data_IF_008622929277
#
_entry.id   IF_008622929277
#
_cell.length_a   1.000
_cell.length_b   1.000
_cell.length_c   1.000
_cell.angle_alpha   90.00
_cell.angle_beta   90.00
_cell.angle_gamma   90.00
#
_symmetry.space_group_name_H-M   'P 1'
#
loop_
_entity.id
_entity.type
_entity.pdbx_description
1 polymer ?
#
# COMPACT_ATOMS: atom_id res chain seq x y z
N UNK A 1 -15.62 17.72 -11.81
CA UNK A 1 -16.48 16.56 -12.46
C UNK A 1 -16.62 15.20 -11.08
N UNK A 2 -17.14 14.85 -11.21
CA UNK A 2 -18.51 13.92 -10.08
C UNK A 2 -17.84 13.26 -9.66
N UNK A 3 -17.86 13.27 -8.38
CA UNK A 3 -17.20 11.90 -7.37
C UNK A 3 -17.56 10.30 -7.93
N UNK A 4 -18.52 10.68 -8.64
CA UNK A 4 -19.30 9.02 -8.94
C UNK A 4 -18.26 8.65 -10.60
N UNK A 5 -17.55 9.72 -11.55
CA UNK A 5 -17.11 9.12 -12.47
C UNK A 5 -15.74 8.91 -11.79
N UNK A 6 -14.97 9.65 -11.33
CA UNK A 6 -13.99 9.34 -10.43
C UNK A 6 -13.97 7.59 -10.21
N UNK A 7 -14.83 7.58 -8.99
CA UNK A 7 -14.96 6.23 -8.10
C UNK A 7 -15.18 5.41 -9.49
N UNK A 8 -15.89 5.11 -10.52
CA UNK A 8 -15.89 4.59 -11.53
C UNK A 8 -15.00 3.81 -12.59
N UNK A 9 -13.84 5.27 -12.52
CA UNK A 9 -12.92 5.29 -13.88
C UNK A 9 -12.14 4.29 -13.17
N UNK A 10 -11.83 4.39 -11.40
CA UNK A 10 -10.99 3.71 -10.60
C UNK A 10 -11.48 2.29 -10.46
N UNK A 11 -12.31 1.49 -10.65
CA UNK A 11 -13.20 0.37 -10.46
C UNK A 11 -12.89 0.12 -12.08
N UNK A 12 -13.33 0.29 -13.45
CA UNK A 12 -13.56 -0.08 -14.39
C UNK A 12 -11.89 -0.17 -15.31
N UNK A 13 -11.27 0.82 -14.95
CA UNK A 13 -10.28 0.62 -15.47
C UNK A 13 -9.11 -0.87 -15.11
N UNK A 14 -8.74 -0.64 -13.93
CA UNK A 14 -7.81 -1.96 -13.67
C UNK A 14 -8.73 -3.22 -13.93
N UNK A 15 -10.47 -3.37 -13.66
CA UNK A 15 -10.99 -4.82 -14.55
C UNK A 15 -10.53 -4.96 -15.80
N UNK A 16 -11.04 -3.95 -17.08
CA UNK A 16 -10.48 -4.09 -18.28
C UNK A 16 -8.96 -4.25 -18.36
N UNK A 17 -7.91 -3.64 -17.74
CA UNK A 17 -6.73 -3.73 -17.64
C UNK A 17 -6.14 -5.50 -17.64
N UNK A 18 -6.68 -5.95 -16.41
CA UNK A 18 -6.43 -7.68 -15.89
C UNK A 18 -7.32 -8.11 -16.70
N UNK A 19 -8.45 -7.79 -17.47
CA UNK A 19 -9.00 -8.66 -18.83
C UNK A 19 -8.27 -8.64 -20.09
N UNK A 20 -7.82 -7.57 -20.63
CA UNK A 20 -6.91 -7.38 -21.54
C UNK A 20 -5.64 -8.48 -21.49
N UNK A 21 -4.98 -8.29 -20.32
CA UNK A 21 -3.83 -8.51 -20.03
C UNK A 21 -3.95 -10.42 -20.09
N UNK A 22 -5.44 -11.03 -19.28
CA UNK A 22 -5.71 -12.41 -18.97
C UNK A 22 -6.13 -12.70 -20.57
N UNK A 23 -6.72 -12.42 -21.37
CA UNK A 23 -7.04 -12.17 -22.38
C UNK A 23 -5.60 -12.84 -23.37
N UNK A 24 -4.78 -11.77 -23.33
CA UNK A 24 -3.10 -11.93 -23.80
C UNK A 24 -2.46 -12.89 -23.82
N UNK A 25 -2.59 -13.45 -22.15
CA UNK A 25 -1.35 -14.50 -21.95
C UNK A 25 -2.55 -16.02 -22.26
N UNK A 26 -4.10 -15.87 -22.30
CA UNK A 26 -3.91 -16.68 -23.21
C UNK A 26 -4.58 -17.47 -24.80
N UNK A 27 -3.74 -16.44 -25.62
CA UNK A 27 -3.37 -16.12 -26.55
C UNK A 27 -2.14 -17.36 -27.05
N UNK A 28 -1.35 -17.73 -25.47
CA UNK A 28 0.07 -18.50 -25.15
C UNK A 28 1.36 -17.84 -24.99
N UNK A 29 1.79 -18.10 -24.04
CA UNK A 29 3.17 -17.33 -24.14
C UNK A 29 4.03 -17.67 -25.01
N UNK A 30 4.94 -17.42 -25.59
CA UNK A 30 6.33 -18.10 -26.16
C UNK A 30 7.49 -18.86 -25.09
N UNK A 31 7.66 -20.17 -25.74
CA UNK A 31 8.95 -21.02 -24.59
C UNK A 31 9.96 -20.04 -24.60
N UNK A 32 10.30 -20.25 -23.15
CA UNK A 32 11.31 -19.74 -22.78
C UNK A 32 11.12 -18.27 -22.04
N UNK A 33 10.02 -17.59 -22.12
CA UNK A 33 9.74 -16.32 -21.55
C UNK A 33 9.33 -16.50 -20.05
N UNK A 34 9.39 -17.95 -19.15
CA UNK A 34 9.14 -18.06 -18.10
C UNK A 34 10.95 -17.75 -17.20
N UNK A 35 11.84 -18.45 -18.35
CA UNK A 35 13.40 -18.51 -17.60
C UNK A 35 14.15 -16.88 -18.15
N UNK A 36 13.84 -16.58 -18.99
CA UNK A 36 13.60 -14.92 -19.74
C UNK A 36 13.73 -13.70 -18.45
N UNK A 37 12.22 -14.51 -17.96
CA UNK A 37 11.33 -13.37 -16.84
C UNK A 37 11.80 -14.01 -15.67
N UNK A 38 12.93 -14.95 -15.46
CA UNK A 38 13.34 -15.39 -13.72
C UNK A 38 15.23 -14.83 -14.24
N UNK A 39 15.59 -14.50 -15.01
CA UNK A 39 16.42 -13.99 -15.13
C UNK A 39 16.80 -12.68 -15.28
N UNK A 40 16.00 -12.03 -16.23
CA UNK A 40 15.80 -10.59 -16.74
C UNK A 40 13.97 -10.00 -15.66
N UNK A 41 13.55 -11.03 -15.44
CA UNK A 41 12.27 -9.94 -14.91
C UNK A 41 12.53 -8.66 -14.48
N UNK A 42 13.18 -8.09 -13.16
CA UNK A 42 13.26 -6.95 -12.79
C UNK A 42 13.98 -5.98 -13.68
N UNK A 43 14.30 -6.26 -14.90
CA UNK A 43 15.21 -4.81 -15.92
C UNK A 43 14.17 -5.02 -16.79
N UNK A 44 13.32 -6.18 -16.86
CA UNK A 44 12.11 -6.18 -18.10
C UNK A 44 11.21 -5.62 -17.59
N UNK A 45 11.02 -5.38 -16.40
CA UNK A 45 10.01 -4.62 -15.57
C UNK A 45 10.22 -2.97 -15.44
N UNK A 46 11.80 -2.69 -15.17
CA UNK A 46 11.66 -1.62 -15.09
C UNK A 46 11.48 -0.72 -16.55
N UNK A 47 12.45 -1.44 -17.60
CA UNK A 47 11.92 -0.73 -18.91
C UNK A 47 10.64 -0.67 -19.63
N UNK A 48 9.72 -1.93 -19.25
CA UNK A 48 8.15 -1.89 -19.92
C UNK A 48 7.75 -0.83 -18.84
N UNK A 49 7.95 -0.58 -17.76
CA UNK A 49 7.28 0.58 -17.10
C UNK A 49 7.96 1.85 -17.68
N UNK A 50 9.59 2.22 -17.63
CA UNK A 50 9.91 3.04 -18.54
C UNK A 50 9.39 3.63 -19.77
N UNK A 51 9.16 2.35 -20.91
CA UNK A 51 8.73 2.23 -22.33
C UNK A 51 7.31 2.47 -22.14
N UNK A 52 6.57 2.18 -21.56
CA UNK A 52 5.20 2.93 -20.94
C UNK A 52 5.45 4.21 -20.50
N UNK A 53 5.96 4.66 -19.63
CA UNK A 53 5.09 6.09 -19.18
C UNK A 53 6.54 6.84 -20.42
N UNK A 54 7.35 6.72 -21.38
CA UNK A 54 7.61 7.63 -22.71
C UNK A 54 6.74 7.47 -23.55
N UNK A 55 5.95 6.53 -23.95
CA UNK A 55 4.92 6.19 -24.67
C UNK A 55 3.02 6.81 -24.41
N UNK A 56 3.32 6.97 -22.94
CA UNK A 56 2.44 8.10 -22.42
C UNK A 56 2.78 9.98 -22.76
N UNK A 57 3.79 9.96 -22.37
CA UNK A 57 4.30 10.78 -22.46
C UNK A 57 4.13 12.07 -23.78
N UNK A 58 4.87 10.52 -25.00
CA UNK A 58 4.86 10.58 -26.38
C UNK A 58 3.36 11.62 -26.54
N UNK A 59 2.44 9.91 -26.15
CA UNK A 59 1.00 10.40 -26.29
C UNK A 59 0.20 11.63 -26.01
N UNK A 60 0.48 12.14 -24.92
CA UNK A 60 0.36 13.53 -24.45
C UNK A 60 0.80 14.89 -24.84
N UNK A 61 1.87 14.32 -25.43
CA UNK A 61 2.32 15.38 -26.65
C UNK A 61 1.27 15.53 -27.96
N UNK A 62 0.92 14.88 -28.21
CA UNK A 62 0.24 14.38 -29.76
C UNK A 62 -1.28 14.32 -29.25
N UNK A 63 -1.63 14.10 -27.99
CA UNK A 63 -3.24 14.43 -28.15
C UNK A 63 -3.71 15.66 -27.09
N UNK A 64 -5.37 15.72 -27.67
CA UNK A 64 -6.21 16.71 -26.74
C UNK A 64 -6.09 16.84 -25.27
N UNK A 65 -5.59 18.06 -24.62
CA UNK A 65 -5.41 17.80 -23.00
C UNK A 65 -7.12 17.76 -22.64
N UNK A 66 -7.70 16.99 -23.01
CA UNK A 66 -9.32 16.27 -22.57
C UNK A 66 -9.56 15.23 -22.58
N UNK A 67 -8.75 14.82 -23.37
CA UNK A 67 -8.33 13.12 -24.14
C UNK A 67 -7.71 12.20 -23.11
N UNK A 68 -5.93 13.46 -22.54
CA UNK A 68 -5.14 12.65 -21.57
C UNK A 68 -5.88 12.87 -20.54
N UNK A 69 -6.78 13.62 -20.03
CA UNK A 69 -7.37 13.66 -18.92
C UNK A 69 -8.51 12.24 -18.90
N UNK A 70 -8.97 11.89 -19.98
CA UNK A 70 -9.98 10.52 -19.80
C UNK A 70 -9.32 9.16 -19.62
N UNK A 71 -8.23 9.80 -20.45
CA UNK A 71 -7.48 8.12 -20.39
C UNK A 71 -6.55 7.60 -19.71
N UNK A 72 -5.76 9.16 -18.48
CA UNK A 72 -4.72 8.97 -17.44
C UNK A 72 -5.14 9.16 -16.53
N UNK A 73 -6.66 9.59 -16.50
CA UNK A 73 -7.58 10.38 -15.18
C UNK A 73 -6.30 12.02 -14.91
N UNK A 74 -7.50 12.38 -14.62
CA UNK A 74 -7.23 14.29 -14.01
C UNK A 74 -6.28 13.90 -12.49
N UNK A 75 -4.64 14.39 -13.51
CA UNK A 75 -4.46 14.17 -12.40
C UNK A 75 -4.20 15.99 -11.30
N UNK A 76 -5.22 16.53 -11.03
CA UNK A 76 -5.48 17.42 -10.44
C UNK A 76 -4.95 17.29 -8.90
N UNK A 77 -4.29 18.18 -8.27
CA UNK A 77 -3.70 18.14 -7.01
C UNK A 77 -5.07 17.76 -6.12
N UNK A 78 -5.16 17.10 -5.01
CA UNK A 78 -6.24 17.54 -4.05
C UNK A 78 -6.03 18.56 -3.21
N UNK A 79 -6.70 19.87 -3.16
CA UNK A 79 -6.18 20.80 -2.16
C UNK A 79 -7.06 20.65 -1.28
N UNK A 80 -6.39 19.67 -0.07
CA UNK A 80 -6.98 19.48 1.18
C UNK A 80 -6.82 20.54 1.99
N UNK A 81 -7.51 21.65 2.25
CA UNK A 81 -7.91 22.36 3.80
C UNK A 81 -7.38 22.04 5.16
N UNK A 82 -6.38 22.44 5.54
CA UNK A 82 -5.70 22.85 6.76
C UNK A 82 -7.06 22.64 7.75
N UNK A 83 -7.09 21.64 8.13
CA UNK A 83 -8.13 21.68 9.84
C UNK A 83 -8.10 22.90 10.60
N UNK A 84 -9.05 23.42 10.25
CA UNK A 84 -8.96 24.65 11.07
C UNK A 84 -9.01 24.31 12.70
N UNK A 85 -7.94 24.88 13.42
CA UNK A 85 -7.88 24.70 14.62
C UNK A 85 -9.21 25.54 15.77
N UNK A 86 -9.83 25.05 15.24
CA UNK A 86 -10.68 25.91 15.69
C UNK A 86 -12.16 25.35 16.08
N UNK A 87 -12.15 24.05 16.91
CA UNK A 87 -13.30 22.90 17.35
C UNK A 87 -12.47 22.35 18.32
N UNK A 88 -12.05 22.90 19.30
CA UNK A 88 -11.90 22.43 20.50
C UNK A 88 -12.98 21.25 20.95
N UNK A 89 -13.19 20.41 20.67
CA UNK A 89 -14.50 19.39 20.83
C UNK A 89 -14.30 19.77 22.49
N UNK A 90 -15.69 19.81 22.65
CA UNK A 90 -15.90 19.99 24.50
C UNK A 90 -15.63 18.45 25.64
N UNK A 91 -14.70 18.51 25.70
CA UNK A 91 -14.58 17.55 26.92
C UNK A 91 -15.52 16.72 27.05
N UNK A 92 -15.71 15.13 26.67
CA UNK A 92 -16.37 14.11 27.35
C UNK A 92 -16.71 14.22 28.46
N UNK A 93 -17.63 14.13 29.44
CA UNK A 93 -17.24 14.16 30.76
C UNK A 93 -16.95 13.02 30.85
N UNK A 94 -15.20 12.68 31.75
CA UNK A 94 -14.73 11.75 31.99
C UNK A 94 -15.32 11.00 33.21
N UNK A 95 -15.24 9.42 33.07
CA UNK A 95 -15.94 8.75 33.97
C UNK A 95 -15.56 8.84 35.30
N UNK A 96 -16.02 9.74 36.29
CA UNK A 96 -15.60 9.56 37.91
C UNK A 96 -15.63 7.96 38.65
N UNK A 97 -14.72 7.65 38.59
CA UNK A 97 -14.26 6.70 38.79
C UNK A 97 -13.03 7.16 39.69
N UNK A 98 -13.10 7.43 40.87
CA UNK A 98 -13.58 6.64 42.52
C UNK A 98 -12.04 6.43 42.68
N UNK A 99 -11.42 7.33 44.09
CA UNK A 99 -10.59 7.16 44.85
C UNK A 99 -10.54 5.63 45.32
N UNK A 100 -8.95 5.37 45.42
CA UNK A 100 -8.90 4.00 45.65
C UNK A 100 -7.24 4.54 45.77
N UNK A 101 -6.13 4.58 46.76
CA UNK A 101 -5.51 4.38 47.22
C UNK A 101 -4.34 3.49 46.75
N UNK A 102 -2.63 3.76 46.58
CA UNK A 102 -1.83 3.15 46.35
C UNK A 102 -1.30 1.64 47.27
N UNK A 103 -1.04 0.79 46.66
CA UNK A 103 -0.95 -0.43 47.59
C UNK A 103 0.47 -1.04 46.80
N UNK A 104 1.56 -1.49 47.33
CA UNK A 104 3.11 -1.66 47.48
C UNK A 104 3.45 -2.87 46.59
N UNK A 105 4.61 -2.89 46.14
CA UNK A 105 4.44 -4.16 45.29
C UNK A 105 5.17 -5.33 46.26
N UNK A 106 4.67 -6.87 45.71
CA UNK A 106 4.50 -7.93 46.69
C UNK A 106 6.06 -8.67 46.42
N UNK A 107 6.87 -8.64 47.41
CA UNK A 107 8.41 -9.19 47.23
C UNK A 107 7.99 -10.47 47.53
N UNK A 108 7.75 -11.11 46.30
CA UNK A 108 6.85 -12.98 46.61
C UNK A 108 7.46 -13.51 45.29
N UNK A 109 7.63 -13.41 44.21
CA UNK A 109 8.18 -13.54 43.13
C UNK A 109 9.61 -14.39 43.35
N UNK A 110 10.30 -14.27 44.81
CA UNK A 110 11.51 -14.73 45.46
C UNK A 110 11.60 -16.40 45.21
N UNK A 111 12.58 -17.14 43.76
CA UNK A 111 12.74 -18.50 44.53
C UNK A 111 12.22 -19.79 44.48
N UNK A 112 11.84 -20.52 43.19
CA UNK A 112 11.06 -21.49 43.31
C UNK A 112 11.95 -22.50 41.94
N UNK A 113 12.82 -21.36 41.00
CA UNK A 113 13.35 -22.44 40.23
C UNK A 113 14.86 -22.32 39.87
N UNK A 114 15.81 -22.88 40.72
CA UNK A 114 16.81 -23.24 41.12
C UNK A 114 17.20 -24.54 40.87
N UNK A 115 17.96 -25.10 40.24
CA UNK A 115 18.88 -25.79 40.12
C UNK A 115 18.63 -27.20 38.84
N UNK A 116 19.40 -27.21 38.39
CA UNK A 116 20.03 -28.59 37.70
C UNK A 116 20.64 -28.49 36.15
N UNK A 117 22.16 -28.64 36.83
CA UNK A 117 23.24 -29.55 35.89
C UNK A 117 23.83 -28.68 34.88
N UNK A 118 25.16 -28.06 34.94
CA UNK A 118 26.26 -27.76 33.63
C UNK A 118 27.08 -28.63 33.85
N UNK A 119 27.39 -29.67 34.10
CA UNK A 119 29.06 -30.71 33.77
C UNK A 119 29.12 -30.85 32.53
N UNK A 120 30.41 -30.06 32.25
CA UNK A 120 30.85 -31.50 31.74
C UNK A 120 31.14 -31.37 29.83
N UNK A 121 32.29 -30.51 29.56
CA UNK A 121 33.24 -31.76 28.55
C UNK A 121 33.50 -31.21 27.13
N UNK A 122 34.29 -30.74 26.72
CA UNK A 122 35.60 -31.61 25.52
C UNK A 122 35.56 -30.54 24.30
N UNK A 123 35.92 -29.74 23.61
CA UNK A 123 37.14 -30.45 22.82
C UNK A 123 38.64 -29.04 22.70
#
# INVERSE_FOLDING_TARGET
MSDRIVSLIRTVIPVWWGSLLAWLVGLGLPDGVAEVAADLGPLLVGLTIAGWYAVARWLESRLPRWLVRLLFGSSSTPSYAAPSAGSATPASPAPSAGSATPAAPDPAAEQARDGRGGDGGAA
#
